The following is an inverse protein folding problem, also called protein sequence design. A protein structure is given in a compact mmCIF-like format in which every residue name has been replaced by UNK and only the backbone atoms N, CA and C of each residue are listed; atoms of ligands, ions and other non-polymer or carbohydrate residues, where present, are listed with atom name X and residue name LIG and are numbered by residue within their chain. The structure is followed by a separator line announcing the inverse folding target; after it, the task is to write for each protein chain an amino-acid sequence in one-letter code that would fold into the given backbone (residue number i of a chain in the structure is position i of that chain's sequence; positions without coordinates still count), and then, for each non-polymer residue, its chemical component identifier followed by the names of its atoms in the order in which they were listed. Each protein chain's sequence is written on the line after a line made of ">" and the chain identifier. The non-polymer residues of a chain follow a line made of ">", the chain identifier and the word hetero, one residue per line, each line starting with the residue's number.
data_IF_995059359895
#
_entry.id   IF_995059359895
#
_cell.length_a   1.000
_cell.length_b   1.000
_cell.length_c   1.000
_cell.angle_alpha   90.00
_cell.angle_beta   90.00
_cell.angle_gamma   90.00
#
_symmetry.space_group_name_H-M   'P 1'
#
loop_
_entity.id
_entity.type
_entity.pdbx_description
1 polymer ?
#
# COMPACT_ATOMS: atom_id res chain seq x y z
N UNK A 1 -24.10 1.71 -11.97
CA UNK A 1 -24.60 -0.08 -12.76
C UNK A 1 -26.17 0.31 -13.18
N UNK A 2 -26.48 0.35 -14.46
CA UNK A 2 -28.18 0.33 -14.54
C UNK A 2 -28.97 -0.87 -14.63
N UNK A 3 -29.96 -1.27 -14.08
CA UNK A 3 -30.51 -2.70 -14.12
C UNK A 3 -30.45 -3.36 -15.31
N UNK A 4 -30.85 -2.31 -16.74
CA UNK A 4 -30.78 -3.19 -17.68
C UNK A 4 -29.08 -3.72 -18.12
N UNK A 5 -28.01 -3.12 -17.60
CA UNK A 5 -26.77 -3.33 -17.85
C UNK A 5 -26.79 -5.06 -17.05
N UNK A 6 -27.42 -4.65 -16.07
CA UNK A 6 -26.72 -5.93 -15.19
C UNK A 6 -27.83 -7.32 -15.43
N UNK A 7 -28.27 -6.95 -16.22
CA UNK A 7 -29.49 -7.94 -16.38
C UNK A 7 -28.36 -8.51 -17.69
N UNK A 8 -28.13 -7.78 -18.81
CA UNK A 8 -27.50 -7.97 -19.83
C UNK A 8 -25.82 -9.18 -19.29
N UNK A 9 -25.55 -8.17 -18.16
CA UNK A 9 -23.51 -8.86 -17.82
C UNK A 9 -24.28 -10.32 -17.32
N UNK A 10 -25.98 -10.39 -16.51
CA UNK A 10 -25.73 -11.97 -16.53
C UNK A 10 -26.06 -12.57 -17.55
N UNK A 11 -26.63 -12.50 -18.64
CA UNK A 11 -27.34 -13.32 -19.60
C UNK A 11 -25.87 -14.08 -20.04
N UNK A 12 -24.96 -12.79 -20.32
CA UNK A 12 -23.38 -13.42 -20.66
C UNK A 12 -23.05 -14.57 -19.78
N UNK A 13 -22.89 -14.53 -18.34
CA UNK A 13 -22.62 -14.76 -17.32
C UNK A 13 -23.08 -16.56 -17.69
N UNK A 14 -24.03 -16.32 -17.65
CA UNK A 14 -24.80 -17.78 -17.18
C UNK A 14 -25.29 -18.41 -18.61
N UNK A 15 -25.20 -17.43 -19.76
CA UNK A 15 -26.04 -18.36 -21.07
C UNK A 15 -24.73 -18.57 -22.09
N UNK A 16 -23.85 -17.35 -22.18
CA UNK A 16 -22.71 -17.60 -23.61
C UNK A 16 -21.29 -18.23 -22.76
N UNK A 17 -20.95 -18.05 -21.72
CA UNK A 17 -19.45 -18.47 -21.10
C UNK A 17 -19.37 -20.13 -21.54
N UNK A 18 -18.88 -20.56 -22.11
CA UNK A 18 -18.73 -21.76 -22.00
C UNK A 18 -17.13 -22.23 -22.12
N UNK A 19 -17.02 -23.55 -21.68
CA UNK A 19 -15.43 -24.34 -21.21
C UNK A 19 -14.67 -24.43 -22.79
N UNK A 20 -13.81 -23.94 -23.14
CA UNK A 20 -12.98 -24.44 -24.36
C UNK A 20 -11.77 -23.87 -24.39
N UNK A 21 -11.04 -24.54 -24.81
CA UNK A 21 -9.41 -24.38 -25.76
C UNK A 21 -8.35 -24.15 -24.20
N UNK A 22 -7.14 -23.87 -24.45
CA UNK A 22 -6.24 -23.27 -23.34
C UNK A 22 -6.29 -22.14 -22.45
N UNK A 23 -5.53 -22.15 -21.68
CA UNK A 23 -5.36 -21.07 -20.36
C UNK A 23 -4.15 -19.98 -20.95
N UNK A 24 -4.30 -18.26 -21.46
CA UNK A 24 -3.59 -17.30 -21.58
C UNK A 24 -3.91 -16.54 -21.11
N UNK A 25 -3.28 -16.34 -19.47
CA UNK A 25 -3.52 -15.62 -18.43
C UNK A 25 -2.83 -14.36 -19.25
N UNK A 26 -1.55 -14.00 -19.51
CA UNK A 26 -1.06 -12.89 -20.56
C UNK A 26 -2.23 -12.29 -21.17
N UNK A 27 -2.80 -12.77 -21.82
CA UNK A 27 -4.10 -12.13 -22.55
C UNK A 27 -4.68 -11.72 -22.04
N UNK A 28 -5.59 -12.01 -21.06
CA UNK A 28 -6.90 -11.81 -20.26
C UNK A 28 -6.01 -10.19 -19.11
N UNK A 29 -4.95 -10.73 -19.02
CA UNK A 29 -4.54 -9.48 -18.34
C UNK A 29 -4.23 -7.69 -18.81
N UNK A 30 -3.39 -8.57 -20.06
CA UNK A 30 -3.25 -7.39 -21.07
C UNK A 30 -4.73 -6.91 -21.73
N UNK A 31 -5.66 -7.44 -21.76
CA UNK A 31 -6.92 -7.07 -22.04
C UNK A 31 -7.78 -6.44 -20.93
N UNK A 32 -7.40 -6.63 -19.56
CA UNK A 32 -7.49 -6.40 -18.64
C UNK A 32 -7.32 -4.78 -18.35
N UNK A 33 -5.84 -5.23 -18.39
CA UNK A 33 -5.05 -2.79 -18.28
C UNK A 33 -5.89 -2.45 -19.49
N UNK A 34 -5.86 -3.08 -20.55
CA UNK A 34 -6.30 -1.98 -21.93
C UNK A 34 -7.79 -1.65 -21.29
N UNK A 35 -8.88 -2.11 -20.96
CA UNK A 35 -10.15 -1.73 -20.68
C UNK A 35 -9.97 -0.78 -19.17
N UNK A 36 -9.30 -0.66 -18.28
CA UNK A 36 -8.91 0.10 -17.47
C UNK A 36 -8.43 1.51 -17.94
N UNK A 37 -7.51 0.78 -18.87
CA UNK A 37 -7.09 2.27 -19.49
C UNK A 37 -8.25 3.15 -20.64
N UNK A 38 -8.65 2.20 -20.90
CA UNK A 38 -9.71 2.61 -21.89
C UNK A 38 -10.89 3.45 -21.30
N UNK A 39 -11.21 3.44 -19.72
CA UNK A 39 -12.22 4.29 -19.36
C UNK A 39 -12.47 5.95 -18.90
N UNK A 40 -12.93 6.28 -19.47
CA UNK A 40 -13.88 7.74 -19.47
C UNK A 40 -13.35 8.79 -18.28
N UNK A 41 -13.57 7.69 -17.54
CA UNK A 41 -13.64 8.18 -16.01
C UNK A 41 -12.74 7.11 -15.03
N UNK A 42 -11.59 7.86 -14.91
CA UNK A 42 -10.11 7.41 -14.25
C UNK A 42 -9.84 8.21 -12.61
N UNK A 43 -10.29 9.59 -12.71
CA UNK A 43 -10.18 10.23 -11.69
C UNK A 43 -11.09 10.25 -10.79
N UNK A 44 -10.88 9.65 -9.23
CA UNK A 44 -11.31 9.51 -7.91
C UNK A 44 -11.93 8.06 -8.29
N UNK A 45 -11.52 7.18 -9.06
CA UNK A 45 -12.14 5.60 -9.34
C UNK A 45 -11.01 4.39 -8.85
N UNK A 46 -11.30 3.41 -7.83
CA UNK A 46 -10.71 2.53 -7.59
C UNK A 46 -10.96 1.86 -8.44
N UNK A 47 -10.16 1.09 -8.73
CA UNK A 47 -9.76 -0.09 -10.22
C UNK A 47 -9.02 -0.99 -9.96
N UNK A 48 -9.65 -2.49 -10.09
CA UNK A 48 -8.53 -3.55 -9.80
C UNK A 48 -8.99 -4.64 -10.99
N UNK A 49 -8.04 -5.54 -11.08
CA UNK A 49 -8.46 -6.90 -11.64
C UNK A 49 -8.75 -7.81 -11.01
N UNK A 50 -9.31 -8.74 -11.37
CA UNK A 50 -9.79 -9.67 -10.76
C UNK A 50 -9.31 -11.09 -11.76
N UNK A 51 -8.46 -11.95 -11.73
CA UNK A 51 -7.77 -12.51 -12.90
C UNK A 51 -8.45 -14.26 -11.60
N UNK A 52 -8.88 -14.85 -12.25
CA UNK A 52 -9.57 -16.36 -11.99
C UNK A 52 -9.30 -17.81 -13.04
N UNK A 53 -8.55 -18.39 -12.26
CA UNK A 53 -8.13 -19.46 -13.09
C UNK A 53 -8.03 -21.01 -12.37
N UNK A 54 -8.41 -21.98 -13.04
CA UNK A 54 -7.98 -23.47 -12.54
C UNK A 54 -7.32 -24.42 -12.86
N UNK A 55 -6.16 -23.79 -13.63
CA UNK A 55 -5.32 -24.31 -14.13
C UNK A 55 -3.82 -23.44 -14.80
N UNK A 56 -2.92 -24.03 -15.18
CA UNK A 56 -1.61 -23.82 -15.51
C UNK A 56 -1.98 -22.85 -16.80
N UNK A 57 -0.96 -21.69 -16.49
CA UNK A 57 -1.17 -20.99 -17.94
C UNK A 57 0.08 -22.06 -19.34
N UNK A 58 -0.98 -21.76 -20.18
CA UNK A 58 0.09 -22.10 -21.58
C UNK A 58 1.79 -22.11 -21.67
N UNK A 59 2.34 -23.18 -21.78
CA UNK A 59 3.61 -22.79 -21.34
C UNK A 59 4.47 -21.69 -22.37
N UNK A 60 4.02 -21.27 -23.48
CA UNK A 60 4.15 -20.22 -24.39
C UNK A 60 3.90 -18.52 -24.34
N UNK A 61 3.00 -18.28 -22.89
CA UNK A 61 2.63 -17.30 -22.31
C UNK A 61 3.55 -16.75 -21.18
N UNK A 62 2.90 -15.69 -21.16
CA UNK A 62 4.42 -15.10 -20.11
C UNK A 62 3.59 -13.95 -19.50
N UNK A 63 2.56 -14.60 -18.82
CA UNK A 63 1.49 -13.30 -17.96
C UNK A 63 2.40 -12.84 -16.89
N UNK A 64 4.02 -13.57 -16.11
CA UNK A 64 4.66 -13.01 -15.03
C UNK A 64 4.89 -11.52 -15.55
N UNK A 65 5.43 -11.31 -16.73
CA UNK A 65 6.14 -10.43 -17.21
C UNK A 65 5.04 -9.35 -17.60
N UNK A 66 3.70 -9.49 -17.75
CA UNK A 66 3.19 -8.27 -17.69
C UNK A 66 3.21 -7.32 -16.79
N UNK A 67 3.49 -6.12 -16.93
CA UNK A 67 3.84 -4.62 -15.66
C UNK A 67 2.02 -4.59 -15.04
N UNK A 68 1.90 -5.28 -14.16
CA UNK A 68 0.38 -5.04 -13.42
C UNK A 68 1.05 -4.12 -12.21
N UNK A 69 2.21 -3.32 -12.14
CA UNK A 69 2.62 -2.63 -10.81
C UNK A 69 1.36 -1.23 -10.51
N UNK A 70 1.03 -0.83 -11.62
CA UNK A 70 0.04 0.56 -11.13
C UNK A 70 -1.42 -0.11 -11.12
N UNK A 71 -2.08 -1.41 -10.68
CA UNK A 71 -3.23 -1.93 -10.36
C UNK A 71 -3.28 -3.22 -9.52
N UNK A 72 -4.53 -2.73 -8.74
CA UNK A 72 -4.30 -4.53 -7.82
C UNK A 72 -4.92 -5.28 -8.32
N UNK A 73 -3.92 -6.02 -8.17
CA UNK A 73 -4.74 -7.69 -9.34
C UNK A 73 -5.12 -8.49 -7.88
N UNK A 74 -6.53 -9.36 -7.91
CA UNK A 74 -6.85 -10.20 -7.26
C UNK A 74 -6.41 -11.33 -8.02
N UNK A 75 -5.74 -12.16 -7.98
CA UNK A 75 -5.88 -14.05 -8.06
C UNK A 75 -6.35 -14.68 -7.37
N UNK A 76 -7.30 -15.74 -8.25
CA UNK A 76 -8.03 -16.82 -7.42
C UNK A 76 -7.90 -17.71 -8.67
N UNK A 77 -7.14 -18.72 -7.59
CA UNK A 77 -6.51 -20.04 -8.16
C UNK A 77 -8.01 -21.31 -7.24
N UNK A 78 -8.45 -21.85 -8.74
CA UNK A 78 -9.51 -22.86 -8.28
C UNK A 78 -8.83 -24.21 -8.23
N UNK A 79 -9.62 -25.10 -7.29
CA UNK A 79 -9.07 -26.90 -7.39
C UNK A 79 -7.56 -27.29 -7.37
N UNK A 80 -6.85 -27.88 -7.33
CA UNK A 80 -5.27 -28.28 -7.39
C UNK A 80 -4.74 -28.51 -8.83
N UNK A 81 -5.27 -28.04 -9.67
CA UNK A 81 -4.31 -27.55 -10.69
C UNK A 81 -3.63 -26.72 -11.13
N UNK A 82 -4.36 -25.67 -10.58
CA UNK A 82 -4.19 -23.80 -11.00
C UNK A 82 -2.55 -23.97 -10.46
N UNK A 83 -1.93 -22.79 -11.19
CA UNK A 83 -0.20 -22.64 -10.79
C UNK A 83 -0.22 -21.32 -9.63
N UNK A 84 -0.21 -22.20 -8.26
CA UNK A 84 -0.42 -21.03 -6.84
C UNK A 84 0.90 -19.97 -7.30
N UNK A 85 2.29 -20.56 -7.66
CA UNK A 85 3.44 -19.68 -7.82
C UNK A 85 3.20 -18.48 -8.85
N UNK A 86 2.68 -18.83 -9.79
CA UNK A 86 2.50 -17.91 -11.47
C UNK A 86 1.27 -16.99 -10.61
N UNK A 87 0.21 -16.94 -10.10
CA UNK A 87 -0.79 -16.58 -9.54
C UNK A 87 -0.53 -15.59 -8.47
N UNK A 88 0.09 -15.89 -7.65
CA UNK A 88 0.65 -15.57 -6.18
C UNK A 88 1.98 -14.27 -6.58
N UNK A 89 2.81 -15.05 -7.99
CA UNK A 89 3.64 -14.02 -8.33
C UNK A 89 3.22 -12.76 -9.19
N UNK A 90 1.85 -13.09 -9.94
CA UNK A 90 1.13 -12.21 -10.39
C UNK A 90 0.39 -10.80 -9.41
N UNK A 91 -0.09 -11.24 -7.98
CA UNK A 91 -0.80 -10.59 -7.37
C UNK A 91 0.59 -9.80 -6.83
N UNK A 92 1.55 -10.48 -6.13
CA UNK A 92 2.40 -9.70 -5.70
C UNK A 92 2.90 -8.67 -6.66
N UNK A 93 3.07 -9.15 -7.56
CA UNK A 93 3.30 -7.88 -8.88
C UNK A 93 2.50 -6.78 -8.54
N UNK A 94 1.32 -7.23 -8.26
CA UNK A 94 0.57 -6.02 -8.58
C UNK A 94 0.08 -4.82 -7.37
N UNK A 95 -0.21 -3.99 -7.34
CA UNK A 95 -0.51 -2.81 -6.44
C UNK A 95 -1.34 -3.13 -5.24
N UNK A 96 -0.80 -4.24 -4.08
CA UNK A 96 -1.77 -4.39 -3.47
C UNK A 96 -2.63 -5.61 -3.27
N UNK A 97 -2.35 -6.73 -4.51
CA UNK A 97 -3.11 -7.37 -4.89
C UNK A 97 -3.12 -8.22 -4.12
N UNK A 98 -3.82 -9.61 -4.08
CA UNK A 98 -3.41 -10.83 -2.94
C UNK A 98 -4.24 -12.20 -4.05
N UNK A 99 -3.31 -13.07 -3.53
CA UNK A 99 -3.53 -14.28 -4.15
C UNK A 99 -4.48 -15.07 -3.04
N UNK A 100 -5.62 -16.02 -3.91
CA UNK A 100 -6.96 -16.58 -3.49
C UNK A 100 -6.78 -17.85 -3.32
N UNK A 101 -6.39 -18.91 -2.51
CA UNK A 101 -7.34 -20.49 -3.24
C UNK A 101 -8.51 -20.48 -2.82
N UNK A 102 -9.26 -20.73 -4.20
CA UNK A 102 -10.73 -21.32 -3.81
C UNK A 102 -10.44 -22.75 -3.57
N UNK A 103 -11.14 -23.48 -2.86
CA UNK A 103 -11.63 -24.77 -2.91
C UNK A 103 -13.02 -25.15 -3.11
N UNK A 104 -13.97 -24.48 -3.00
CA UNK A 104 -15.26 -24.58 -3.20
C UNK A 104 -16.04 -23.32 -3.29
N UNK A 105 -17.64 -23.64 -3.62
CA UNK A 105 -18.49 -22.43 -3.83
C UNK A 105 -18.22 -21.29 -2.38
N UNK A 106 -18.46 -22.28 -1.54
CA UNK A 106 -18.65 -20.86 -0.37
C UNK A 106 -17.32 -20.64 -0.09
N UNK A 107 -16.13 -21.12 -0.45
CA UNK A 107 -14.97 -19.96 -0.03
C UNK A 107 -14.83 -19.13 -1.25
N UNK A 108 -15.45 -19.09 -2.25
CA UNK A 108 -15.33 -18.16 -3.65
C UNK A 108 -16.06 -16.83 -2.99
N UNK A 109 -17.35 -17.52 -2.77
CA UNK A 109 -18.15 -16.11 -2.31
C UNK A 109 -18.02 -15.33 -1.48
N UNK A 110 -16.98 -15.93 -0.21
CA UNK A 110 -16.42 -14.96 0.90
C UNK A 110 -15.73 -14.42 0.97
N UNK A 111 -14.50 -15.24 0.01
CA UNK A 111 -13.41 -14.38 -0.41
C UNK A 111 -13.78 -13.24 -1.45
N UNK A 112 -14.40 -13.35 -2.49
CA UNK A 112 -15.18 -12.12 -3.27
C UNK A 112 -15.73 -11.10 -2.68
N UNK A 113 -16.45 -11.47 -1.95
CA UNK A 113 -17.39 -10.25 -0.38
C UNK A 113 -16.19 -9.49 -0.02
N UNK A 114 -14.73 -10.52 0.28
CA UNK A 114 -14.22 -9.74 1.01
C UNK A 114 -13.43 -8.50 0.35
N UNK A 115 -13.00 -8.80 -0.99
CA UNK A 115 -12.07 -8.37 -1.95
C UNK A 115 -13.70 -6.82 -1.94
N UNK A 116 -14.51 -7.56 -2.44
CA UNK A 116 -14.93 -6.10 -2.83
C UNK A 116 -15.63 -4.80 -1.39
N UNK A 117 -15.69 -5.62 -0.09
CA UNK A 117 -15.85 -4.97 0.76
C UNK A 117 -14.65 -4.12 0.92
N UNK A 118 -13.60 -4.63 1.02
CA UNK A 118 -12.27 -3.80 0.96
C UNK A 118 -12.06 -3.03 -0.32
N UNK A 119 -12.27 -2.68 -1.52
CA UNK A 119 -12.74 -1.89 -2.79
C UNK A 119 -13.67 -1.12 -2.54
N UNK A 120 -14.62 -1.36 -2.10
CA UNK A 120 -15.69 -0.14 -1.39
C UNK A 120 -15.30 0.98 -0.21
N UNK A 121 -14.43 0.01 0.65
CA UNK A 121 -13.92 0.51 1.85
C UNK A 121 -13.06 1.60 1.80
N UNK A 122 -12.37 1.54 0.25
CA UNK A 122 -11.48 2.95 0.42
C UNK A 122 -11.70 4.13 0.29
N UNK A 123 -11.17 4.67 1.12
CA UNK A 123 -11.69 5.96 1.71
C UNK A 123 -10.30 7.06 1.46
N UNK A 124 -9.27 6.77 1.16
CA UNK A 124 -7.95 7.44 0.95
C UNK A 124 -7.05 6.50 -0.22
N UNK A 125 -6.46 7.27 -1.49
CA UNK A 125 -5.65 6.83 -2.19
C UNK A 125 -4.01 7.15 -1.74
N UNK A 126 -3.25 6.02 -2.72
CA UNK A 126 -1.73 6.61 -2.76
C UNK A 126 -1.45 7.56 -1.20
N UNK A 127 -1.52 7.16 -0.46
CA UNK A 127 -1.49 7.78 1.14
C UNK A 127 0.12 7.53 1.34
N UNK A 128 0.95 8.29 1.20
CA UNK A 128 2.38 8.48 1.72
C UNK A 128 2.48 9.16 2.70
N UNK A 129 3.70 8.50 3.79
CA UNK A 129 4.06 9.66 4.55
C UNK A 129 5.74 10.09 5.09
N UNK A 130 6.00 11.32 4.59
CA UNK A 130 7.23 11.58 4.22
C UNK A 130 7.56 12.37 5.83
N UNK A 131 8.86 11.99 6.54
CA UNK A 131 9.43 12.21 7.59
C UNK A 131 10.45 13.29 7.23
N UNK A 132 10.44 14.36 7.80
CA UNK A 132 12.09 15.53 7.76
C UNK A 132 12.58 14.99 9.07
N UNK A 133 14.21 15.15 8.91
CA UNK A 133 14.51 15.31 9.86
C UNK A 133 15.01 17.01 10.17
N UNK A 134 14.83 17.60 11.38
CA UNK A 134 15.27 18.77 11.85
C UNK A 134 16.48 19.29 11.98
N UNK A 135 17.21 20.29 11.51
CA UNK A 135 18.40 19.89 11.04
C UNK A 135 18.87 20.85 12.33
N UNK A 136 20.23 20.98 12.74
CA UNK A 136 20.58 20.61 14.32
C UNK A 136 19.83 20.14 15.39
N UNK A 137 18.21 19.61 15.53
CA UNK A 137 17.61 19.33 16.13
C UNK A 137 17.40 17.55 16.36
N UNK A 138 17.75 16.98 15.26
CA UNK A 138 17.34 15.28 15.14
C UNK A 138 18.09 15.28 14.20
N UNK A 139 18.83 13.50 14.42
CA UNK A 139 18.93 12.57 13.01
C UNK A 139 17.74 11.55 13.36
N UNK A 140 17.29 11.28 12.08
CA UNK A 140 16.69 9.95 11.59
C UNK A 140 17.62 8.92 11.80
N UNK A 141 17.94 7.81 12.83
CA UNK A 141 18.15 6.62 12.38
C UNK A 141 17.62 5.58 11.68
N UNK A 142 16.39 5.57 12.19
CA UNK A 142 15.60 4.35 11.05
C UNK A 142 14.29 5.05 11.03
N UNK A 143 13.67 3.95 10.28
CA UNK A 143 12.19 4.13 10.08
C UNK A 143 11.33 2.78 9.79
N UNK A 144 10.83 2.29 10.94
CA UNK A 144 10.00 0.65 10.95
C UNK A 144 9.12 1.01 10.08
N UNK A 145 8.62 0.61 8.98
CA UNK A 145 7.20 0.83 8.29
C UNK A 145 7.07 -0.74 8.02
N UNK A 146 7.10 -2.15 8.29
CA UNK A 146 7.11 -3.03 7.91
C UNK A 146 7.67 -3.73 6.61
N UNK A 147 6.48 -4.07 5.41
CA UNK A 147 7.08 -4.27 4.37
C UNK A 147 6.58 -3.14 3.18
N UNK A 148 6.39 -1.90 3.70
CA UNK A 148 5.36 -1.14 2.90
C UNK A 148 7.10 -0.23 2.42
N UNK A 149 7.51 0.39 1.08
CA UNK A 149 8.39 0.56 0.48
C UNK A 149 8.35 1.67 0.91
N UNK A 150 9.79 2.10 1.04
CA UNK A 150 10.88 3.54 1.48
C UNK A 150 11.33 3.92 0.80
N UNK A 151 11.04 5.54 1.02
CA UNK A 151 12.61 6.06 -0.42
C UNK A 151 13.03 7.08 0.43
N UNK A 152 14.08 6.87 0.47
CA UNK A 152 15.10 8.01 1.34
C UNK A 152 15.33 8.93 0.54
N UNK A 153 15.58 10.41 0.96
CA UNK A 153 15.86 11.42 0.36
C UNK A 153 17.12 12.23 0.61
N UNK A 154 18.48 11.49 0.94
CA UNK A 154 19.46 12.47 1.18
C UNK A 154 19.52 13.90 1.40
N UNK A 155 19.12 14.69 0.17
CA UNK A 155 19.55 15.85 0.28
C UNK A 155 18.32 16.86 0.82
N UNK A 156 17.57 16.43 0.96
CA UNK A 156 16.85 16.78 2.33
C UNK A 156 16.40 16.13 3.48
N UNK A 157 17.16 15.17 3.77
CA UNK A 157 17.36 14.17 4.98
C UNK A 157 15.40 14.03 5.43
N UNK A 158 15.26 13.22 4.06
CA UNK A 158 13.93 12.74 4.42
C UNK A 158 13.73 11.57 4.34
N UNK A 159 12.67 10.67 4.83
CA UNK A 159 12.43 9.37 4.16
C UNK A 159 10.73 9.19 3.90
N UNK A 160 10.14 8.50 2.86
CA UNK A 160 9.14 8.56 2.53
C UNK A 160 8.19 7.44 2.34
N UNK A 161 7.63 6.99 3.24
CA UNK A 161 6.74 5.69 3.03
C UNK A 161 5.60 5.56 2.63
N UNK A 162 5.54 4.30 1.50
CA UNK A 162 4.55 4.79 0.66
C UNK A 162 3.54 3.49 0.82
N UNK A 163 2.78 4.02 1.31
CA UNK A 163 1.33 2.52 1.60
C UNK A 163 0.39 2.34 0.68
N UNK A 164 -0.16 3.42 -0.36
CA UNK A 164 -0.82 3.17 -1.01
C UNK A 164 -2.19 3.43 -0.51
N UNK A 165 -3.36 2.35 -0.80
CA UNK A 165 -4.63 2.63 -0.81
C UNK A 165 -5.14 2.72 1.08
N UNK A 166 -6.26 3.28 1.84
CA UNK A 166 -6.38 2.97 2.97
C UNK A 166 -7.99 2.88 3.23
N UNK A 167 -8.33 1.87 3.56
CA UNK A 167 -9.80 1.63 4.01
C UNK A 167 -10.17 1.94 4.87
N UNK A 168 -11.57 2.01 4.95
CA UNK A 168 -12.31 3.18 6.03
C UNK A 168 -12.60 2.16 7.71
N UNK A 169 -11.65 2.54 8.16
CA UNK A 169 -11.17 2.11 10.27
C UNK A 169 -9.96 1.27 9.82
N UNK A 170 -9.52 1.64 8.98
CA UNK A 170 -8.27 0.89 9.00
C UNK A 170 -7.07 1.78 9.53
N UNK A 171 -6.06 1.61 10.18
CA UNK A 171 -4.97 1.88 10.92
C UNK A 171 -3.76 1.51 10.38
N UNK A 172 -2.76 2.80 10.35
CA UNK A 172 -1.18 2.05 9.96
C UNK A 172 -0.59 2.83 10.72
N UNK A 173 0.73 2.13 11.28
CA UNK A 173 1.83 2.37 12.25
C UNK A 173 3.16 2.64 11.52
N UNK A 174 3.67 3.90 11.76
CA UNK A 174 5.27 3.66 11.67
C UNK A 174 6.10 3.89 12.89
N UNK A 175 6.86 3.06 13.05
CA UNK A 175 7.72 3.48 14.10
C UNK A 175 9.20 4.30 13.70
N UNK A 176 9.68 5.41 14.51
CA UNK A 176 11.03 6.01 13.93
C UNK A 176 11.50 6.29 14.96
N UNK A 177 13.15 6.15 14.39
CA UNK A 177 13.82 5.97 15.81
C UNK A 177 14.78 7.19 15.45
N UNK A 178 14.55 8.25 16.33
CA UNK A 178 14.98 9.19 16.37
C UNK A 178 16.47 9.65 17.52
N UNK A 179 17.64 10.22 16.73
CA UNK A 179 18.72 10.82 18.03
C UNK A 179 18.38 12.27 17.90
N UNK A 180 18.20 12.93 18.86
CA UNK A 180 18.32 14.13 19.42
C UNK A 180 19.58 14.72 19.43
N UNK A 181 19.69 16.51 18.75
CA UNK A 181 20.64 17.19 19.24
C UNK A 181 21.30 17.31 20.67
N UNK A 182 22.45 17.15 20.80
CA UNK A 182 22.97 16.72 22.50
C UNK A 182 23.85 17.70 22.59
N UNK A 183 23.86 18.96 22.46
CA UNK A 183 25.12 19.83 22.67
C UNK A 183 24.84 21.31 22.80
N UNK A 184 23.72 21.48 23.04
CA UNK A 184 23.03 23.04 23.77
C UNK A 184 21.26 22.61 24.11
N UNK A 185 21.30 23.25 25.67
CA UNK A 185 20.44 23.41 26.04
C UNK A 185 18.95 24.03 24.78
N UNK A 186 17.90 23.41 24.47
CA UNK A 186 17.02 23.72 23.53
C UNK A 186 15.50 23.88 24.29
N UNK A 187 14.52 24.93 24.17
CA UNK A 187 13.40 25.15 24.25
C UNK A 187 12.25 24.97 22.85
N UNK A 188 12.08 23.13 23.53
CA UNK A 188 10.76 23.19 22.23
C UNK A 188 10.64 23.39 20.83
N UNK A 189 11.61 23.60 19.75
CA UNK A 189 11.58 23.44 18.27
C UNK A 189 11.36 22.10 17.88
N UNK A 190 10.76 21.49 17.34
CA UNK A 190 9.62 20.37 16.20
C UNK A 190 11.37 19.29 16.54
N UNK A 191 11.43 18.26 16.89
CA UNK A 191 12.65 17.57 16.70
C UNK A 191 12.17 16.44 15.49
N UNK A 192 11.00 16.51 14.55
CA UNK A 192 10.75 15.94 13.37
C UNK A 192 9.76 16.91 12.84
N UNK A 193 9.91 16.60 11.26
CA UNK A 193 8.47 17.07 11.09
C UNK A 193 7.85 15.88 9.88
N UNK A 194 6.47 15.62 10.09
CA UNK A 194 6.04 14.95 9.17
C UNK A 194 5.12 15.42 8.62
N UNK A 195 4.70 14.75 7.17
CA UNK A 195 3.09 15.04 6.25
C UNK A 195 2.75 13.91 5.82
N UNK A 196 1.46 13.91 5.64
CA UNK A 196 0.75 12.94 4.74
C UNK A 196 0.42 13.87 3.68
N UNK A 197 0.40 12.85 2.55
CA UNK A 197 0.19 13.46 1.15
C UNK A 197 -0.83 11.58 0.82
N UNK A 198 -1.71 11.85 0.01
CA UNK A 198 -3.11 11.68 0.10
C UNK A 198 -4.18 12.43 -1.36
N UNK A 199 -4.31 11.14 -1.60
CA UNK A 199 -5.63 11.47 -2.80
C UNK A 199 -6.84 10.74 -2.38
N UNK A 200 -8.31 12.13 -2.32
CA UNK A 200 -9.35 11.69 -1.98
C UNK A 200 -10.87 12.17 -2.51
N UNK A 201 -11.64 12.02 -3.01
CA UNK A 201 -12.17 12.07 -3.96
C UNK A 201 -11.84 12.89 -5.21
N UNK A 202 -10.40 11.99 -5.90
CA UNK A 202 -9.84 12.42 -7.39
C UNK A 202 -8.89 13.37 -6.75
N UNK A 203 -8.91 14.45 -5.93
CA UNK A 203 -7.67 15.52 -5.24
C UNK A 203 -6.87 15.15 -4.55
N UNK A 204 -5.48 15.67 -4.70
CA UNK A 204 -3.94 15.01 -4.04
C UNK A 204 -4.51 16.16 -2.61
N UNK A 205 -4.34 16.15 -1.73
CA UNK A 205 -4.19 16.58 -0.18
C UNK A 205 -3.03 16.28 0.42
N UNK A 206 -2.87 17.68 0.69
CA UNK A 206 -1.64 17.44 1.83
C UNK A 206 -1.99 17.60 3.37
N UNK A 207 -1.34 16.93 4.28
CA UNK A 207 -1.86 17.32 5.34
C UNK A 207 -0.93 18.81 5.81
N UNK A 208 -0.89 19.48 6.36
CA UNK A 208 -0.47 20.84 6.53
C UNK A 208 1.22 20.25 7.23
N UNK A 209 2.18 21.08 6.34
CA UNK A 209 3.74 20.85 7.29
C UNK A 209 4.08 20.66 8.41
N UNK A 210 3.02 21.13 9.27
CA UNK A 210 3.25 21.68 11.33
C UNK A 210 2.53 20.92 11.53
N UNK A 211 1.69 19.50 11.38
CA UNK A 211 0.90 18.84 12.67
C UNK A 211 2.32 18.18 12.89
N UNK A 212 3.02 19.32 14.06
CA UNK A 212 4.61 18.91 14.88
C UNK A 212 3.71 17.74 15.62
N UNK A 213 4.40 16.40 15.26
CA UNK A 213 4.56 15.55 16.50
C UNK A 213 5.50 15.98 17.31
N UNK A 214 4.97 17.02 18.32
CA UNK A 214 5.61 18.43 19.44
C UNK A 214 5.87 17.01 20.65
N UNK A 215 6.73 16.29 20.29
CA UNK A 215 7.24 15.69 21.46
C UNK A 215 8.25 16.63 22.33
N UNK A 216 7.89 17.26 23.68
CA UNK A 216 8.74 18.05 23.74
C UNK A 216 9.72 17.24 25.33
N UNK A 217 11.05 17.23 24.73
CA UNK A 217 12.37 16.68 25.41
C UNK A 217 12.65 17.84 26.37
N UNK A 218 12.39 17.79 27.61
CA UNK A 218 12.27 19.19 28.37
C UNK A 218 13.91 18.49 29.21
N UNK A 219 15.30 18.71 28.92
CA UNK A 219 16.37 18.81 29.35
C UNK A 219 16.81 19.66 30.74
N UNK A 220 17.13 18.85 31.56
CA UNK A 220 17.10 19.74 32.57
C UNK A 220 18.76 20.33 32.80
N UNK A 221 19.55 20.08 32.14
CA UNK A 221 20.88 20.35 31.95
C UNK A 221 21.68 20.48 30.66
N UNK A 222 22.86 21.03 30.42
CA UNK A 222 23.88 21.09 29.29
C UNK A 222 24.29 19.83 29.02
N UNK A 223 24.89 19.41 27.89
CA UNK A 223 25.38 17.63 28.25
C UNK A 223 26.91 18.18 28.56
N UNK A 224 27.30 17.30 29.37
CA UNK A 224 28.48 17.01 29.81
C UNK A 224 29.22 16.14 29.57
N UNK A 225 29.99 16.11 28.09
CA UNK A 225 30.69 14.97 27.39
C UNK A 225 31.29 14.14 28.38
N UNK A 226 31.71 14.23 29.68
CA UNK A 226 32.83 13.73 30.40
C UNK A 226 31.62 12.88 31.25
N UNK A 227 30.82 13.28 31.41
CA UNK A 227 29.54 13.01 32.06
C UNK A 227 28.47 12.06 31.50
N UNK A 228 29.00 11.92 30.23
CA UNK A 228 27.84 10.93 29.12
C UNK A 228 27.79 9.50 29.70
N UNK A 229 26.84 9.03 30.59
CA UNK A 229 26.75 7.49 31.18
C UNK A 229 26.73 6.61 29.74
N UNK A 230 27.44 5.14 29.33
CA UNK A 230 27.08 4.64 28.34
C UNK A 230 25.72 4.11 28.22
N UNK A 231 25.16 4.23 28.81
CA UNK A 231 23.87 4.15 29.17
C UNK A 231 22.57 4.56 27.99
N UNK A 232 23.27 6.12 28.50
CA UNK A 232 22.45 7.50 26.77
C UNK A 232 22.63 6.74 25.81
N UNK A 233 23.70 6.57 25.17
CA UNK A 233 24.52 6.20 23.79
C UNK A 233 23.37 5.22 23.07
N UNK A 234 22.89 4.66 23.94
CA UNK A 234 22.07 3.27 23.88
C UNK A 234 20.32 3.18 23.55
N UNK A 235 20.07 4.65 23.76
CA UNK A 235 18.58 5.45 24.64
C UNK A 235 18.00 5.59 22.80
N UNK A 236 17.42 4.46 22.03
CA UNK A 236 17.03 4.53 21.27
C UNK A 236 15.14 4.34 21.56
N UNK A 237 15.00 6.04 21.00
CA UNK A 237 13.53 6.20 21.29
C UNK A 237 12.91 6.06 20.05
N UNK A 238 11.14 5.22 19.94
CA UNK A 238 10.83 4.50 19.21
C UNK A 238 9.45 5.64 19.13
N UNK A 239 8.88 6.05 18.09
CA UNK A 239 7.50 6.90 18.14
C UNK A 239 6.56 6.59 17.06
N UNK A 240 5.59 6.30 17.75
CA UNK A 240 4.34 5.70 16.41
C UNK A 240 3.53 7.02 16.16
N UNK A 241 3.84 6.71 14.27
CA UNK A 241 2.74 7.94 13.78
C UNK A 241 1.54 7.26 13.20
N UNK A 242 0.45 7.06 13.85
CA UNK A 242 -0.72 7.14 13.68
C UNK A 242 -1.42 7.56 12.71
N UNK A 243 -2.18 6.96 11.84
CA UNK A 243 -3.11 7.28 10.54
C UNK A 243 -4.30 7.17 10.37
N UNK A 244 -5.29 8.08 10.50
CA UNK A 244 -6.85 8.09 10.79
C UNK A 244 -7.35 8.33 9.33
#
# INVERSE_FOLDING_TARGET
>A
MTGPAQEELKEIVEKKLSAHGYTNMKGGLETGLQVLDGRQHKSSRISSIVLMSDGKEYPTSGARDVDVSGVAVYTFGFGEDHDEKLLGAIANNSHGGTFLYVKDEESLTGRFAEILGGLLGVVVQNLKLTVWQQQGHSTIEKVDAGSYPQNVDENVHSVTVSFGDLFSGEFRKVIIHLLPAVDREYRATAIIAAQCSYRTQGKDFYSPRGHRLRCFIHRTRSANRDAMKPEVENWRWSWTVSLA
#
